data_IF_200285943957
#
_entry.id   IF_200285943957
#
_cell.length_a   1.000
_cell.length_b   1.000
_cell.length_c   1.000
_cell.angle_alpha   90.00
_cell.angle_beta   90.00
_cell.angle_gamma   90.00
#
_symmetry.space_group_name_H-M   'P 1'
#
loop_
_entity.id
_entity.type
_entity.pdbx_description
1 polymer ?
#
# COMPACT_ATOMS: atom_id res chain seq x y z
N UNK A 1 10.25 21.58 4.92
CA UNK A 1 10.72 20.25 5.07
C UNK A 1 10.41 19.47 6.80
N UNK A 2 9.73 18.50 6.60
CA UNK A 2 10.15 17.83 7.85
C UNK A 2 11.66 17.59 8.83
N UNK A 3 11.61 17.94 10.49
CA UNK A 3 13.12 17.63 10.50
C UNK A 3 12.81 15.88 10.72
N UNK A 4 14.42 15.74 9.77
CA UNK A 4 14.13 14.04 10.33
C UNK A 4 14.73 13.95 11.43
N UNK A 5 14.38 12.77 12.27
CA UNK A 5 14.94 12.29 13.67
C UNK A 5 16.15 12.00 13.07
N UNK A 6 16.94 11.80 15.12
CA UNK A 6 18.03 11.49 14.81
C UNK A 6 18.25 9.70 14.67
N UNK A 7 17.12 8.81 14.89
CA UNK A 7 17.07 7.90 15.05
C UNK A 7 15.83 7.36 15.73
N UNK A 8 15.24 6.12 15.24
CA UNK A 8 14.03 5.07 15.43
C UNK A 8 14.24 4.23 16.82
N UNK A 9 13.00 4.15 17.59
CA UNK A 9 13.61 3.33 18.48
C UNK A 9 12.96 1.94 18.22
N UNK A 10 12.22 1.80 17.02
CA UNK A 10 11.52 0.48 16.65
C UNK A 10 11.52 0.61 15.09
N UNK A 11 11.34 -0.47 14.48
CA UNK A 11 10.71 -0.64 12.89
C UNK A 11 9.74 -0.07 12.95
N UNK A 12 8.74 -0.13 13.35
CA UNK A 12 6.97 0.40 13.55
C UNK A 12 7.00 1.73 13.47
N UNK A 13 8.02 2.17 14.22
CA UNK A 13 8.19 3.77 14.21
C UNK A 13 9.21 4.43 13.07
N UNK A 14 9.50 3.29 12.44
CA UNK A 14 10.36 3.85 11.43
C UNK A 14 9.22 4.10 10.17
N UNK A 15 8.85 2.86 10.22
CA UNK A 15 7.64 2.84 8.69
C UNK A 15 6.34 4.09 9.26
N UNK A 16 5.80 3.56 10.26
CA UNK A 16 5.23 4.77 10.93
C UNK A 16 5.16 6.08 9.71
N UNK A 17 6.37 7.01 10.12
CA UNK A 17 7.27 7.72 9.75
C UNK A 17 7.46 7.83 8.29
N UNK A 18 7.95 6.92 7.51
CA UNK A 18 8.59 6.81 6.10
C UNK A 18 6.88 6.86 5.49
N UNK A 19 6.00 5.78 5.76
CA UNK A 19 4.86 6.13 5.43
C UNK A 19 3.52 7.87 5.75
N UNK A 20 4.19 8.46 6.08
CA UNK A 20 3.43 9.49 6.17
C UNK A 20 3.28 9.92 4.83
N UNK A 21 2.16 10.35 4.04
CA UNK A 21 1.91 11.28 3.35
C UNK A 21 2.60 12.77 2.81
N UNK A 22 3.64 13.51 1.76
CA UNK A 22 3.19 14.60 1.83
C UNK A 22 2.00 15.35 1.33
N UNK A 23 1.88 16.86 1.57
CA UNK A 23 0.73 17.54 1.39
C UNK A 23 0.76 17.55 -0.55
N UNK A 24 1.91 17.29 -1.27
CA UNK A 24 2.01 17.24 -2.78
C UNK A 24 1.56 15.87 -2.98
N UNK A 25 1.72 14.53 -2.46
CA UNK A 25 1.43 13.72 -2.82
C UNK A 25 -0.37 13.31 -2.49
N UNK A 26 -0.40 13.65 -1.53
CA UNK A 26 -2.34 14.19 -1.24
C UNK A 26 -2.90 14.85 -2.55
N UNK A 27 -2.18 16.02 -3.02
CA UNK A 27 -2.78 16.30 -3.97
C UNK A 27 -2.66 16.25 -5.08
N UNK A 28 -1.83 15.54 -5.44
CA UNK A 28 -1.63 14.87 -7.06
C UNK A 28 -2.41 13.55 -6.60
N UNK A 29 -2.79 12.71 -5.66
CA UNK A 29 -3.86 11.26 -5.41
C UNK A 29 -5.18 11.74 -5.50
N UNK A 30 -5.36 13.51 -4.93
CA UNK A 30 -6.72 14.03 -5.26
C UNK A 30 -7.25 14.21 -6.85
N UNK A 31 -5.82 14.52 -7.72
CA UNK A 31 -6.42 14.54 -9.17
C UNK A 31 -6.48 13.41 -9.89
N UNK A 32 -5.96 11.87 -9.56
CA UNK A 32 -5.60 11.08 -10.13
C UNK A 32 -7.18 10.34 -9.99
N UNK A 33 -8.50 9.58 -11.11
CA UNK A 33 -9.35 9.29 -10.97
C UNK A 33 -9.75 8.02 -10.09
N UNK A 34 -10.37 7.51 -9.38
CA UNK A 34 -10.54 5.68 -9.50
C UNK A 34 -9.87 5.27 -8.22
N UNK A 35 -9.66 4.05 -8.27
CA UNK A 35 -8.87 3.17 -6.97
C UNK A 35 -7.86 3.02 -7.20
N UNK A 36 -6.92 2.35 -6.32
CA UNK A 36 -5.72 2.52 -6.06
C UNK A 36 -5.30 1.04 -6.24
N UNK A 37 -4.60 0.28 -7.23
CA UNK A 37 -3.98 -0.55 -7.07
C UNK A 37 -2.41 -1.17 -7.25
N UNK A 38 -2.26 -1.99 -6.29
CA UNK A 38 -0.69 -2.21 -6.02
C UNK A 38 -0.57 -3.77 -6.17
N UNK A 39 0.17 -4.18 -7.27
CA UNK A 39 0.64 -5.25 -7.48
C UNK A 39 1.62 -5.85 -7.47
N UNK A 40 1.89 -6.99 -6.58
CA UNK A 40 3.50 -7.13 -6.22
C UNK A 40 3.31 -6.50 -4.88
N UNK A 41 2.44 -6.16 -3.97
CA UNK A 41 2.10 -5.66 -2.60
C UNK A 41 3.38 -6.50 -1.85
N UNK A 42 3.46 -7.69 -1.74
CA UNK A 42 4.19 -8.59 -0.92
C UNK A 42 5.48 -8.79 -0.82
N UNK A 43 6.46 -7.04 -1.54
CA UNK A 43 7.79 -7.05 -1.62
C UNK A 43 8.00 -6.20 -1.15
N UNK A 44 9.33 -5.98 -0.86
CA UNK A 44 9.69 -5.17 0.26
C UNK A 44 9.46 -3.76 0.64
N UNK A 45 9.27 -2.93 -0.69
CA UNK A 45 8.48 -1.67 -0.39
C UNK A 45 6.97 -2.23 -0.86
N UNK A 46 6.09 -2.65 -0.93
CA UNK A 46 4.70 -2.82 -1.26
C UNK A 46 4.32 -2.26 0.19
N UNK A 47 4.28 -3.43 1.61
CA UNK A 47 3.55 -2.63 1.91
C UNK A 47 3.59 -1.08 2.80
N UNK A 48 4.59 -0.84 2.35
CA UNK A 48 4.86 0.81 2.98
C UNK A 48 4.24 1.58 2.12
N UNK A 49 4.59 0.99 0.81
CA UNK A 49 3.59 1.92 -0.34
C UNK A 49 2.09 1.92 -0.15
N UNK A 50 1.38 0.77 -0.03
CA UNK A 50 0.03 0.72 0.28
C UNK A 50 -0.42 1.07 1.19
N UNK A 51 0.34 1.24 2.31
CA UNK A 51 0.16 2.36 3.57
C UNK A 51 0.03 3.68 3.39
N UNK A 52 0.89 3.89 2.52
CA UNK A 52 1.46 5.31 1.74
C UNK A 52 0.28 5.73 1.50
N UNK A 53 0.05 5.09 0.30
CA UNK A 53 -1.33 5.36 -0.52
C UNK A 53 -2.57 5.51 0.13
N UNK A 54 -3.10 4.42 1.11
CA UNK A 54 -4.14 4.54 1.67
C UNK A 54 -4.53 5.77 2.66
N UNK A 55 -3.41 6.11 3.62
CA UNK A 55 -2.82 7.26 4.33
C UNK A 55 -2.99 8.63 3.33
N UNK A 56 -2.97 8.46 2.08
CA UNK A 56 -2.53 9.80 1.72
C UNK A 56 -4.38 10.09 0.71
N UNK A 57 -5.23 8.95 0.42
CA UNK A 57 -6.42 8.90 0.35
C UNK A 57 -7.06 7.61 0.86
N UNK A 58 -7.67 8.38 1.99
CA UNK A 58 -8.36 7.53 3.39
C UNK A 58 -9.72 7.09 2.76
N UNK A 59 -10.53 7.70 2.07
CA UNK A 59 -11.65 7.57 1.02
C UNK A 59 -11.86 6.33 0.09
N UNK A 60 -10.71 5.98 -0.78
CA UNK A 60 -10.10 6.00 -2.04
C UNK A 60 -10.16 4.20 -1.43
N UNK A 61 -10.36 3.52 -2.10
CA UNK A 61 -9.90 1.95 -1.93
C UNK A 61 -8.55 1.58 -2.49
N UNK A 62 -7.99 1.09 -1.61
CA UNK A 62 -6.90 0.97 -2.18
C UNK A 62 -6.65 -1.03 -2.11
N UNK A 63 -6.03 -1.64 -3.35
CA UNK A 63 -6.37 -3.03 -3.14
C UNK A 63 -4.49 -3.67 -3.26
N UNK A 64 -4.19 -4.27 -2.73
CA UNK A 64 -2.89 -4.70 -2.59
C UNK A 64 -3.37 -6.62 -2.87
N UNK A 65 -1.99 -6.89 -3.93
CA UNK A 65 -2.03 -8.22 -4.81
C UNK A 65 -1.28 -8.41 -4.68
N UNK A 66 -1.29 -9.68 -4.45
CA UNK A 66 0.51 -10.33 -4.37
C UNK A 66 -0.08 -11.84 -3.68
N UNK A 67 1.07 -13.33 -3.64
CA UNK A 67 1.24 -14.61 -3.46
C UNK A 67 0.68 -14.31 -2.09
N UNK A 68 1.37 -13.36 -1.20
CA UNK A 68 1.43 -13.82 0.41
C UNK A 68 2.11 -15.08 1.15
N UNK A 69 3.30 -15.16 0.51
CA UNK A 69 3.97 -15.90 1.06
C UNK A 69 4.50 -15.94 2.06
N UNK A 70 4.62 -14.29 2.30
CA UNK A 70 5.42 -13.96 3.97
C UNK A 70 4.23 -14.04 5.10
N UNK A 71 3.99 -14.48 6.16
CA UNK A 71 3.44 -14.55 7.00
C UNK A 71 3.20 -13.21 8.14
N UNK A 72 2.20 -12.81 7.73
CA UNK A 72 1.94 -11.64 8.80
C UNK A 72 1.65 -9.74 7.92
N UNK A 73 2.48 -10.41 6.55
CA UNK A 73 1.80 -8.83 5.93
C UNK A 73 0.46 -8.81 5.11
N UNK A 74 -0.21 -9.74 4.80
CA UNK A 74 -1.36 -9.47 4.58
C UNK A 74 -2.20 -8.93 5.64
N UNK A 75 -1.84 -8.97 6.99
CA UNK A 75 -2.72 -8.71 8.50
C UNK A 75 -2.45 -7.35 8.69
N UNK A 76 -1.04 -7.21 8.27
CA UNK A 76 -0.65 -5.67 8.09
C UNK A 76 -1.13 -4.78 7.61
N UNK A 77 -1.35 -5.38 5.96
CA UNK A 77 -1.67 -4.23 5.31
C UNK A 77 -3.49 -3.83 5.43
N UNK A 78 -4.19 -5.42 6.26
CA UNK A 78 -5.65 -5.34 6.43
C UNK A 78 -5.46 -4.51 7.19
N UNK A 79 -5.39 -4.40 8.31
CA UNK A 79 -5.02 -3.53 9.73
C UNK A 79 -4.99 -1.81 9.61
N UNK A 80 -3.91 -1.47 7.82
CA UNK A 80 -3.53 -0.43 7.12
C UNK A 80 -4.99 -0.08 6.34
N UNK A 81 -6.21 -0.75 6.20
CA UNK A 81 -7.14 -0.54 5.57
C UNK A 81 -6.95 -0.88 4.35
N UNK A 82 -6.01 -1.25 3.87
CA UNK A 82 -5.68 -2.10 2.39
C UNK A 82 -6.42 -3.00 2.32
N UNK A 83 -7.45 -3.18 1.13
CA UNK A 83 -8.16 -4.65 0.45
C UNK A 83 -6.87 -5.16 0.12
N UNK A 84 -6.47 -6.89 0.72
CA UNK A 84 -5.81 -7.91 -0.09
C UNK A 84 -6.48 -9.06 -0.86
N UNK A 85 -5.93 -9.01 -1.61
CA UNK A 85 -6.64 -9.92 -2.85
C UNK A 85 -5.24 -10.86 -3.50
N UNK A 86 -5.34 -12.32 -2.63
CA UNK A 86 -4.16 -13.46 -3.00
C UNK A 86 -3.87 -14.12 -4.34
N UNK A 87 -3.39 -13.26 -5.43
CA UNK A 87 -2.92 -13.51 -6.45
C UNK A 87 -1.61 -14.27 -6.61
N UNK A 88 -1.48 -14.97 -7.99
CA UNK A 88 -0.01 -15.56 -8.83
C UNK A 88 -0.32 -14.19 -9.89
N UNK A 89 0.88 -13.08 -10.09
CA UNK A 89 0.70 -12.38 -11.04
C UNK A 89 1.11 -13.16 -12.40
N UNK A 90 1.86 -14.29 -11.90
CA UNK A 90 2.46 -15.04 -13.67
C UNK A 90 1.23 -15.72 -13.97
N UNK A 91 0.18 -15.71 -13.35
CA UNK A 91 -1.04 -16.36 -13.66
C UNK A 91 -2.08 -15.65 -14.52
N UNK A 92 -1.95 -15.92 -15.81
CA UNK A 92 -2.55 -14.92 -16.63
C UNK A 92 -4.14 -14.86 -16.76
N UNK A 93 -4.67 -16.04 -15.90
CA UNK A 93 -5.97 -16.02 -15.72
C UNK A 93 -6.37 -16.05 -14.42
N UNK A 94 -5.73 -16.05 -13.74
CA UNK A 94 -5.92 -15.53 -12.15
C UNK A 94 -5.62 -13.74 -12.23
N UNK A 95 -4.75 -13.10 -12.79
CA UNK A 95 -5.20 -11.72 -13.32
C UNK A 95 -6.04 -11.21 -14.24
N UNK A 96 -6.79 -11.53 -15.25
CA UNK A 96 -7.66 -11.71 -15.55
C UNK A 96 -9.36 -11.49 -15.05
N UNK A 97 -9.50 -12.12 -13.40
CA UNK A 97 -10.12 -12.20 -12.75
C UNK A 97 -10.30 -11.13 -11.57
N UNK A 98 -8.77 -10.04 -11.85
CA UNK A 98 -8.96 -9.59 -10.56
C UNK A 98 -9.84 -7.78 -10.80
N UNK A 99 -10.66 -7.84 -9.48
CA UNK A 99 -11.34 -6.47 -9.83
C UNK A 99 -10.68 -5.23 -10.89
N UNK A 100 -11.71 -4.38 -11.61
CA UNK A 100 -11.11 -3.45 -12.25
C UNK A 100 -11.07 -2.15 -10.80
N UNK A 101 -9.88 -1.41 -10.79
CA UNK A 101 -9.48 -0.17 -10.07
C UNK A 101 -10.31 0.69 -11.13
N UNK A 102 -11.65 1.17 -10.43
CA UNK A 102 -12.44 1.59 -10.87
C UNK A 102 -12.21 3.70 -10.57
#
# INVERSE_FOLDING_TARGET
MTKLPDRFDTVEAMEEFMTMPSEALIADLAKAPGDIMVLGVGGKMGPTLARMAKRAAPERRVIGVARFSEKGVREQLAKAGVETIATDLLDRAALEKLPKAA
#
